data_IF_083455137562
#
_entry.id   IF_083455137562
#
_cell.length_a   1.000
_cell.length_b   1.000
_cell.length_c   1.000
_cell.angle_alpha   90.00
_cell.angle_beta   90.00
_cell.angle_gamma   90.00
#
_symmetry.space_group_name_H-M   'P 1'
#
loop_
_entity.id
_entity.type
_entity.pdbx_description
1 polymer ?
#
# COMPACT_ATOMS: atom_id res chain seq x y z
N UNK A 1 29.50 9.60 58.82
CA UNK A 1 27.81 9.60 57.54
C UNK A 1 29.21 10.42 55.97
N UNK A 2 28.60 9.40 55.27
CA UNK A 2 29.75 9.92 53.65
C UNK A 2 29.88 9.03 52.95
N UNK A 3 29.01 7.82 52.54
CA UNK A 3 29.64 6.79 51.31
C UNK A 3 28.36 6.74 50.63
N UNK A 4 27.65 7.79 50.38
CA UNK A 4 26.49 7.67 49.45
C UNK A 4 26.42 7.92 48.33
N UNK A 5 26.96 8.96 47.94
CA UNK A 5 26.94 9.82 46.57
C UNK A 5 27.72 9.09 45.33
N UNK A 6 28.75 8.41 45.16
CA UNK A 6 29.74 7.90 44.44
C UNK A 6 29.16 7.31 43.41
N UNK A 7 28.60 6.14 44.27
CA UNK A 7 27.65 5.02 42.91
C UNK A 7 26.33 5.29 42.32
N UNK A 8 25.17 6.30 43.27
CA UNK A 8 24.83 7.09 42.71
C UNK A 8 24.92 8.00 41.31
N UNK A 9 25.71 8.88 41.14
CA UNK A 9 26.47 9.30 39.86
C UNK A 9 26.69 7.84 39.05
N UNK A 10 26.89 7.27 39.41
CA UNK A 10 27.82 6.36 38.33
C UNK A 10 27.15 5.54 37.73
N UNK A 11 25.82 5.42 38.39
CA UNK A 11 24.58 4.49 37.67
C UNK A 11 23.68 5.55 36.60
N UNK A 12 23.69 6.92 37.20
CA UNK A 12 23.01 7.99 36.22
C UNK A 12 23.33 7.85 34.98
N UNK A 13 25.19 8.20 34.83
CA UNK A 13 25.89 8.59 33.88
C UNK A 13 25.72 7.30 32.62
N UNK A 14 25.91 5.87 33.81
CA UNK A 14 25.13 4.74 32.76
C UNK A 14 24.02 4.55 31.89
N UNK A 15 23.17 5.43 32.55
CA UNK A 15 21.45 5.07 32.23
C UNK A 15 21.78 6.21 30.78
N UNK A 16 22.18 6.91 31.29
CA UNK A 16 22.20 8.16 30.14
C UNK A 16 22.80 7.91 29.06
N UNK A 17 24.02 7.32 29.07
CA UNK A 17 24.87 6.46 27.63
C UNK A 17 24.51 5.99 27.58
N UNK A 18 23.59 4.83 27.71
CA UNK A 18 22.97 3.46 27.48
C UNK A 18 21.78 4.17 26.35
N UNK A 19 20.96 5.33 27.06
CA UNK A 19 20.01 6.04 26.55
C UNK A 19 20.75 6.55 25.08
N UNK A 20 21.78 7.68 25.40
CA UNK A 20 22.19 7.83 24.51
C UNK A 20 22.73 7.21 23.19
N UNK A 21 23.09 5.83 23.68
CA UNK A 21 23.28 5.20 22.27
C UNK A 21 22.56 4.55 21.94
N UNK A 22 21.72 3.85 22.20
CA UNK A 22 20.30 4.10 22.05
C UNK A 22 19.39 4.80 20.81
N UNK A 23 19.32 6.05 21.28
CA UNK A 23 18.63 6.97 20.25
C UNK A 23 19.59 7.49 19.42
N UNK A 24 20.82 7.66 19.79
CA UNK A 24 22.18 7.36 18.28
C UNK A 24 22.32 6.24 17.23
N UNK A 25 22.01 4.81 17.76
CA UNK A 25 21.50 4.06 16.95
C UNK A 25 20.58 3.84 16.52
N UNK A 26 19.03 4.12 17.17
CA UNK A 26 17.94 4.52 16.71
C UNK A 26 18.13 5.37 15.09
N UNK A 27 18.92 6.68 15.34
CA UNK A 27 19.15 7.61 14.97
C UNK A 27 19.79 7.42 13.59
N UNK A 28 20.81 6.75 14.20
CA UNK A 28 21.66 6.11 12.78
C UNK A 28 20.80 5.54 11.36
N UNK A 29 19.81 4.22 11.98
CA UNK A 29 19.07 3.56 11.04
C UNK A 29 18.20 4.27 10.52
N UNK A 30 18.34 5.77 10.22
CA UNK A 30 17.37 6.78 9.31
C UNK A 30 18.13 7.50 8.24
N UNK A 31 19.80 7.55 8.65
CA UNK A 31 20.04 8.18 7.36
C UNK A 31 20.81 7.38 6.24
N UNK A 32 19.93 8.36 5.04
CA UNK A 32 19.89 8.38 3.72
C UNK A 32 21.35 7.60 3.16
N UNK A 33 21.89 6.40 2.03
CA UNK A 33 22.98 6.06 1.77
C UNK A 33 23.58 6.85 0.90
N UNK A 34 24.79 7.16 1.33
CA UNK A 34 25.71 8.01 0.30
C UNK A 34 25.97 7.68 -0.90
N UNK A 35 25.76 6.08 -0.72
CA UNK A 35 26.56 5.54 -2.72
C UNK A 35 24.73 5.09 -2.76
N UNK A 36 24.43 5.25 -4.01
CA UNK A 36 23.38 4.70 -4.68
C UNK A 36 23.84 4.16 -5.87
N UNK A 37 22.93 3.29 -6.17
CA UNK A 37 23.62 2.18 -7.61
C UNK A 37 22.08 2.58 -8.99
N UNK A 38 22.68 2.42 -9.93
CA UNK A 38 21.38 2.17 -10.81
C UNK A 38 20.87 1.31 -11.31
N UNK A 39 19.63 0.99 -11.08
CA UNK A 39 19.54 -0.70 -11.28
C UNK A 39 18.39 -0.56 -12.50
N UNK A 40 17.70 0.18 -13.40
CA UNK A 40 16.91 0.67 -13.87
C UNK A 40 15.63 1.50 -14.40
N UNK A 41 14.45 1.96 -15.22
CA UNK A 41 13.93 2.86 -14.81
C UNK A 41 12.48 2.37 -14.57
N UNK A 42 11.68 3.69 -13.68
CA UNK A 42 10.15 3.24 -13.72
C UNK A 42 9.18 3.29 -14.55
N UNK A 43 8.94 1.51 -15.27
CA UNK A 43 8.02 1.54 -16.28
C UNK A 43 6.95 2.24 -16.18
N UNK A 44 6.11 1.60 -14.91
CA UNK A 44 4.88 1.89 -14.82
C UNK A 44 4.13 3.01 -13.50
N UNK A 45 3.60 3.28 -13.30
CA UNK A 45 3.10 3.88 -12.14
C UNK A 45 1.28 3.51 -12.08
N UNK A 46 0.85 2.72 -11.10
CA UNK A 46 -0.49 2.79 -11.03
C UNK A 46 -0.77 3.35 -9.70
N UNK A 47 -1.73 3.89 -10.02
CA UNK A 47 -3.01 4.15 -8.79
C UNK A 47 -4.45 3.38 -8.09
N UNK A 48 -4.63 2.88 -7.05
CA UNK A 48 -5.87 2.39 -7.33
C UNK A 48 -6.82 2.99 -5.78
N UNK A 49 -7.30 4.27 -6.70
CA UNK A 49 -8.07 4.98 -5.49
C UNK A 49 -9.44 3.94 -4.65
N UNK A 50 -9.95 3.33 -5.19
CA UNK A 50 -10.80 2.36 -4.38
C UNK A 50 -9.98 0.82 -4.05
N UNK A 51 -10.05 0.51 -2.62
CA UNK A 51 -9.65 -0.44 -2.10
C UNK A 51 -10.53 -1.61 -2.95
N UNK A 52 -9.45 -2.19 -3.61
CA UNK A 52 -10.13 -3.50 -4.29
C UNK A 52 -10.79 -2.98 -5.64
N UNK A 53 -10.18 -1.72 -6.32
CA UNK A 53 -11.27 -1.12 -7.32
C UNK A 53 -10.37 -1.64 -8.06
N UNK A 54 -10.39 -0.98 -9.46
CA UNK A 54 -9.49 -1.15 -10.79
C UNK A 54 -8.59 -0.33 -10.11
N UNK A 55 -7.20 -0.32 -11.94
CA UNK A 55 -6.11 0.57 -11.77
C UNK A 55 -6.43 1.71 -12.54
N UNK A 56 -5.84 2.69 -12.06
CA UNK A 56 -5.58 3.81 -12.58
C UNK A 56 -4.22 4.15 -13.39
N UNK A 57 -3.75 3.69 -14.38
CA UNK A 57 -2.55 4.11 -14.84
C UNK A 57 -1.82 5.37 -14.85
N UNK A 58 -1.09 6.06 -14.32
CA UNK A 58 -0.55 7.17 -14.69
C UNK A 58 0.83 7.46 -14.95
N UNK A 59 1.02 8.58 -15.56
CA UNK A 59 2.41 8.77 -16.32
C UNK A 59 3.43 9.60 -15.09
N UNK A 60 2.69 10.16 -14.62
CA UNK A 60 3.21 11.47 -13.08
C UNK A 60 2.70 10.82 -11.86
N UNK A 61 2.87 10.92 -10.86
CA UNK A 61 2.44 11.20 -9.40
C UNK A 61 3.39 11.95 -8.48
N UNK A 62 2.43 12.54 -7.59
CA UNK A 62 3.27 12.41 -6.25
C UNK A 62 3.21 11.74 -5.38
N UNK A 63 4.11 11.70 -4.59
CA UNK A 63 4.67 10.46 -3.28
C UNK A 63 4.24 10.99 -2.43
N UNK A 64 3.30 11.15 -1.64
CA UNK A 64 3.20 11.84 -0.02
C UNK A 64 3.22 10.56 0.40
N UNK A 65 3.31 11.00 1.76
CA UNK A 65 3.52 10.22 3.25
C UNK A 65 2.92 8.96 3.44
N UNK A 66 1.52 9.01 2.47
CA UNK A 66 0.31 8.12 2.07
C UNK A 66 0.54 7.36 1.61
N UNK A 67 1.29 7.86 0.52
CA UNK A 67 1.39 6.67 -0.56
C UNK A 67 1.09 7.67 -2.00
N UNK A 68 1.00 7.25 -3.05
CA UNK A 68 0.67 7.86 -4.52
C UNK A 68 -0.44 8.38 -4.37
N UNK A 69 -0.56 10.07 -4.76
CA UNK A 69 -1.60 11.06 -5.17
C UNK A 69 -0.90 11.51 -6.63
N UNK A 70 -2.64 11.74 -7.16
CA UNK A 70 -2.31 12.22 -8.92
C UNK A 70 -2.31 13.65 -8.91
N UNK A 71 -0.81 13.96 -9.48
CA UNK A 71 -0.48 15.82 -9.28
C UNK A 71 -1.77 16.37 -10.17
N UNK A 72 -1.67 17.48 -9.61
CA UNK A 72 -2.60 18.12 -10.68
C UNK A 72 -2.19 19.12 -12.09
N UNK A 73 -2.84 18.30 -12.92
CA UNK A 73 -2.75 19.58 -14.05
C UNK A 73 -3.63 20.56 -13.96
N UNK A 74 -4.46 20.97 -13.05
CA UNK A 74 -5.05 22.02 -12.65
C UNK A 74 -4.97 22.29 -11.35
N UNK A 75 -4.94 23.23 -10.58
CA UNK A 75 -4.96 23.63 -8.99
C UNK A 75 -6.72 23.34 -8.21
N UNK A 76 -7.53 23.35 -9.35
CA UNK A 76 -8.70 23.50 -8.66
C UNK A 76 -9.49 22.23 -8.96
N UNK A 77 -8.61 21.02 -9.53
CA UNK A 77 -9.46 19.93 -9.78
C UNK A 77 -8.99 18.88 -8.96
N UNK A 78 -9.89 18.40 -8.49
CA UNK A 78 -9.78 17.33 -7.27
C UNK A 78 -8.64 15.88 -7.27
N UNK A 79 -7.65 15.64 -6.69
CA UNK A 79 -6.66 14.92 -6.83
C UNK A 79 -6.75 13.41 -6.28
N UNK A 80 -7.07 12.02 -7.04
CA UNK A 80 -7.04 11.23 -6.73
C UNK A 80 -5.83 10.66 -5.48
N UNK A 81 -5.87 9.80 -4.44
CA UNK A 81 -5.08 9.54 -3.15
C UNK A 81 -4.84 7.67 -3.58
N UNK A 82 -4.16 6.83 -3.18
CA UNK A 82 -4.06 5.72 -3.38
C UNK A 82 -4.76 5.23 -2.22
N UNK A 83 -5.80 4.35 -2.31
CA UNK A 83 -6.69 3.48 -1.78
C UNK A 83 -7.46 4.52 -0.67
N UNK A 84 -7.81 5.57 -1.14
CA UNK A 84 -8.27 6.91 -0.69
C UNK A 84 -9.76 6.77 -0.13
N UNK A 85 -10.61 5.63 -1.13
CA UNK A 85 -11.89 5.03 -0.82
C UNK A 85 -11.90 3.24 -0.54
N UNK A 86 -12.88 3.13 0.07
CA UNK A 86 -13.09 1.71 0.86
C UNK A 86 -14.61 1.41 1.03
N UNK A 87 -15.27 0.20 0.21
CA UNK A 87 -16.43 -0.66 0.38
C UNK A 87 -16.94 -0.80 1.83
N UNK A 88 -17.42 -0.80 2.45
CA UNK A 88 -17.73 -1.46 3.41
C UNK A 88 -19.45 -2.33 4.16
N UNK A 89 -19.81 -2.89 5.03
CA UNK A 89 -20.70 -2.96 5.53
C UNK A 89 -21.13 -2.33 6.25
N UNK A 90 -23.30 -2.08 5.93
CA UNK A 90 -23.18 -1.09 6.99
C UNK A 90 -23.57 -1.92 8.55
N UNK A 91 -23.57 -2.98 8.80
CA UNK A 91 -24.29 -3.38 10.01
C UNK A 91 -22.86 -4.00 11.37
N UNK A 92 -21.55 -4.05 10.16
CA UNK A 92 -20.36 -4.36 11.00
C UNK A 92 -19.22 -2.99 10.67
N UNK A 93 -19.47 -2.35 9.87
CA UNK A 93 -18.79 -1.51 9.24
C UNK A 93 -16.95 -1.97 9.04
N UNK A 94 -17.25 -3.52 8.49
CA UNK A 94 -16.17 -4.08 8.30
C UNK A 94 -15.82 -3.84 6.62
N UNK A 95 -14.69 -3.78 5.80
CA UNK A 95 -14.62 -3.41 4.86
C UNK A 95 -14.75 -4.86 4.17
N UNK A 96 -15.33 -4.46 2.94
CA UNK A 96 -15.18 -5.33 1.96
C UNK A 96 -14.37 -5.38 0.94
N UNK A 97 -13.89 -6.76 -0.12
CA UNK A 97 -12.96 -6.63 -0.50
C UNK A 97 -12.56 -7.50 -2.25
N UNK A 98 -12.13 -7.52 -2.88
CA UNK A 98 -11.83 -8.53 -4.31
C UNK A 98 -11.45 -9.86 -3.73
N UNK A 99 -10.81 -10.52 -2.36
CA UNK A 99 -11.02 -11.11 -1.70
C UNK A 99 -12.20 -12.27 -1.49
N UNK A 100 -13.44 -11.61 -1.70
CA UNK A 100 -14.71 -12.03 -1.44
C UNK A 100 -15.95 -11.77 -2.26
N UNK A 101 -15.37 -10.16 -3.12
CA UNK A 101 -15.98 -10.11 -4.02
C UNK A 101 -15.24 -9.72 -5.58
N UNK A 102 -14.75 -10.66 -5.85
CA UNK A 102 -13.69 -10.73 -7.41
C UNK A 102 -14.17 -9.37 -8.37
N UNK A 103 -14.97 -9.00 -8.24
CA UNK A 103 -15.94 -8.49 -9.60
C UNK A 103 -15.45 -6.46 -9.34
N UNK A 104 -15.72 -6.64 -7.57
CA UNK A 104 -14.77 -5.42 -7.29
C UNK A 104 -13.72 -4.69 -7.83
N UNK A 105 -13.05 -5.43 -8.61
CA UNK A 105 -11.74 -5.23 -9.71
C UNK A 105 -11.75 -4.69 -10.56
N UNK A 106 -13.11 -4.30 -11.11
CA UNK A 106 -13.70 -3.55 -12.33
C UNK A 106 -14.44 -2.31 -11.96
N UNK A 107 -14.42 -1.98 -10.78
CA UNK A 107 -14.71 -0.77 -10.15
C UNK A 107 -13.67 0.57 -10.65
N UNK A 108 -13.93 1.07 -12.13
CA UNK A 108 -13.31 2.27 -12.05
C UNK A 108 -14.13 3.43 -11.12
N UNK A 109 -12.70 4.58 -10.92
CA UNK A 109 -12.99 5.48 -9.92
C UNK A 109 -11.97 6.94 -10.75
N UNK A 110 -12.60 7.89 -11.65
CA UNK A 110 -11.78 8.85 -12.23
C UNK A 110 -12.45 10.19 -11.22
N UNK A 111 -11.89 11.15 -11.55
CA UNK A 111 -12.12 12.56 -10.97
C UNK A 111 -13.07 13.31 -12.41
N UNK A 112 -14.62 13.51 -11.70
CA UNK A 112 -15.46 14.38 -12.75
C UNK A 112 -15.24 15.86 -12.68
N UNK A 113 -14.88 16.44 -11.91
CA UNK A 113 -15.37 18.13 -11.35
C UNK A 113 -14.17 18.25 -10.40
N UNK A 114 -14.51 19.36 -9.52
CA UNK A 114 -13.97 20.34 -8.42
C UNK A 114 -14.15 19.33 -7.14
N UNK A 115 -15.28 19.02 -7.17
CA UNK A 115 -16.05 18.15 -5.85
C UNK A 115 -17.16 16.73 -6.76
N UNK A 116 -17.18 16.28 -7.45
CA UNK A 116 -17.26 14.93 -7.55
C UNK A 116 -16.25 13.74 -8.26
N UNK A 117 -16.53 12.71 -7.81
CA UNK A 117 -15.65 11.50 -8.63
C UNK A 117 -17.02 10.95 -9.46
N UNK A 118 -16.21 10.08 -10.84
CA UNK A 118 -16.95 9.41 -11.42
C UNK A 118 -16.82 7.65 -10.66
N UNK A 119 -17.74 7.13 -10.75
CA UNK A 119 -17.20 5.74 -10.38
C UNK A 119 -18.51 5.10 -11.26
N UNK A 120 -17.61 4.07 -11.97
CA UNK A 120 -18.16 3.43 -13.08
C UNK A 120 -17.86 1.73 -12.92
N UNK A 121 -18.38 1.28 -13.74
CA UNK A 121 -18.67 -0.40 -13.33
C UNK A 121 -19.53 -1.02 -14.49
N UNK A 122 -19.03 -2.09 -14.89
CA UNK A 122 -20.19 -3.13 -16.13
C UNK A 122 -21.38 -3.01 -15.93
N UNK A 123 -22.28 -3.05 -16.31
CA UNK A 123 -23.74 -3.11 -16.61
C UNK A 123 -24.58 -2.15 -15.23
N UNK A 124 -23.68 -1.19 -14.97
CA UNK A 124 -23.98 0.04 -14.20
C UNK A 124 -23.84 0.86 -14.98
N UNK A 125 -24.90 2.15 -14.91
CA UNK A 125 -25.00 3.74 -14.73
C UNK A 125 -23.91 4.19 -13.84
N UNK A 126 -22.84 5.27 -14.73
CA UNK A 126 -21.69 5.99 -13.95
C UNK A 126 -22.41 6.77 -12.80
N UNK A 127 -21.86 6.28 -11.65
CA UNK A 127 -22.61 7.25 -10.58
C UNK A 127 -21.37 8.39 -9.97
N UNK A 128 -22.01 9.74 -10.27
CA UNK A 128 -21.47 10.76 -9.72
C UNK A 128 -21.69 11.24 -8.14
N UNK A 129 -20.44 10.74 -7.28
CA UNK A 129 -20.01 11.02 -5.67
C UNK A 129 -19.74 12.10 -5.40
N UNK A 130 -20.37 13.12 -4.76
CA UNK A 130 -19.91 14.24 -4.20
C UNK A 130 -18.77 13.65 -3.19
N UNK A 131 -17.89 14.45 -3.05
CA UNK A 131 -16.36 14.38 -1.87
C UNK A 131 -17.18 14.64 -0.58
N UNK A 132 -17.00 13.66 0.20
CA UNK A 132 -17.80 14.19 1.32
C UNK A 132 -16.94 15.11 2.21
N UNK A 133 -17.59 15.88 2.88
CA UNK A 133 -17.47 16.89 3.65
C UNK A 133 -17.28 16.31 5.24
N UNK A 134 -16.54 16.18 6.12
CA UNK A 134 -16.57 15.94 7.83
C UNK A 134 -17.85 16.75 8.33
N UNK A 135 -18.23 15.81 8.78
CA UNK A 135 -19.61 16.49 9.92
C UNK A 135 -19.76 15.05 10.90
N UNK A 136 -20.45 15.57 12.39
CA UNK A 136 -20.51 14.50 13.34
C UNK A 136 -21.28 13.53 12.97
N UNK A 137 -22.18 13.38 11.69
CA UNK A 137 -22.89 12.24 11.65
C UNK A 137 -22.52 11.16 10.55
N UNK A 138 -21.17 11.70 9.70
CA UNK A 138 -20.68 10.63 8.69
C UNK A 138 -19.54 10.68 8.74
N UNK A 139 -18.57 10.81 10.27
CA UNK A 139 -17.68 10.48 10.39
C UNK A 139 -17.55 9.20 11.30
N UNK A 140 -16.58 8.31 10.99
CA UNK A 140 -16.61 6.82 12.17
C UNK A 140 -15.23 6.43 11.86
N UNK A 141 -15.44 4.96 12.72
CA UNK A 141 -14.16 4.39 12.17
C UNK A 141 -14.83 3.05 11.21
N UNK A 142 -14.13 2.52 10.48
CA UNK A 142 -14.24 1.30 9.70
C UNK A 142 -13.28 0.25 10.09
N UNK A 143 -13.53 -1.15 9.69
CA UNK A 143 -12.41 -2.29 10.54
C UNK A 143 -12.36 -2.79 9.39
N UNK A 144 -10.57 -2.75 9.18
CA UNK A 144 -9.81 -3.38 8.52
C UNK A 144 -9.18 -5.35 9.17
N UNK A 145 -8.72 -5.72 8.14
CA UNK A 145 -7.99 -6.91 8.56
C UNK A 145 -7.35 -6.75 10.23
N UNK A 146 -7.73 -7.73 11.31
CA UNK A 146 -7.30 -7.78 12.56
C UNK A 146 -7.84 -6.82 13.47
N UNK A 147 -9.24 -5.98 12.80
CA UNK A 147 -9.64 -5.51 13.60
C UNK A 147 -9.26 -3.86 13.69
N UNK A 148 -8.35 -3.84 12.91
CA UNK A 148 -7.66 -2.27 12.68
C UNK A 148 -8.77 -1.43 12.22
N UNK A 149 -8.61 -0.24 13.51
CA UNK A 149 -10.21 0.77 12.99
C UNK A 149 -9.45 2.10 12.15
N UNK A 150 -9.78 2.57 11.20
CA UNK A 150 -10.14 2.98 10.69
C UNK A 150 -10.96 4.28 10.14
N UNK A 151 -10.05 5.74 10.54
CA UNK A 151 -11.10 7.07 10.09
C UNK A 151 -12.00 7.02 8.86
N UNK A 152 -13.06 7.30 8.65
CA UNK A 152 -14.09 7.23 7.79
C UNK A 152 -14.81 8.19 7.90
N UNK A 153 -15.19 8.77 6.37
CA UNK A 153 -16.27 9.84 6.03
C UNK A 153 -17.07 8.58 5.35
N UNK A 154 -18.53 8.59 5.52
CA UNK A 154 -19.73 8.27 4.36
C UNK A 154 -19.67 8.80 3.57
N UNK A 155 -20.07 8.69 2.15
CA UNK A 155 -20.12 8.89 1.35
C UNK A 155 -21.60 8.91 0.83
N UNK A 156 -23.10 8.70 1.79
CA UNK A 156 -23.96 9.11 1.29
C UNK A 156 -24.56 7.98 0.94
N UNK A 157 -26.08 7.93 1.01
CA UNK A 157 -26.76 6.50 0.50
C UNK A 157 -26.70 6.24 -0.97
N UNK A 158 -26.85 6.90 -1.81
CA UNK A 158 -26.53 7.09 -3.30
C UNK A 158 -25.39 5.84 -3.85
N UNK A 159 -24.26 6.16 -3.31
CA UNK A 159 -23.14 5.33 -3.27
C UNK A 159 -23.34 4.25 -2.77
N UNK A 160 -24.02 4.08 -1.19
CA UNK A 160 -24.34 3.19 -0.56
C UNK A 160 -25.38 2.12 -1.73
N UNK A 161 -25.83 2.36 -2.37
CA UNK A 161 -27.13 1.91 -3.19
C UNK A 161 -26.49 1.22 -4.47
N UNK A 162 -25.66 2.08 -4.88
CA UNK A 162 -24.93 1.73 -6.22
C UNK A 162 -23.84 0.46 -6.05
N UNK A 163 -23.27 1.04 -4.67
CA UNK A 163 -21.92 -0.37 -4.18
C UNK A 163 -22.87 -1.62 -3.79
N UNK A 164 -23.98 -1.37 -3.35
CA UNK A 164 -25.09 -3.10 -2.90
C UNK A 164 -25.55 -3.60 -4.24
N UNK A 165 -26.08 -2.87 -5.06
CA UNK A 165 -26.50 -3.36 -6.16
C UNK A 165 -25.36 -3.96 -6.89
N UNK A 166 -24.10 -3.05 -7.51
CA UNK A 166 -23.19 -3.85 -8.08
C UNK A 166 -22.52 -4.75 -7.56
N UNK A 167 -22.59 -4.88 -6.21
CA UNK A 167 -21.39 -5.67 -5.41
C UNK A 167 -22.76 -7.25 -4.84
N UNK A 168 -22.98 -6.31 -4.22
CA UNK A 168 -24.58 -7.66 -3.57
C UNK A 168 -25.56 -8.61 -4.49
N UNK A 169 -26.12 -7.61 -5.61
CA UNK A 169 -27.37 -7.56 -6.30
C UNK A 169 -28.47 -7.26 -5.24
N UNK A 170 -27.94 -6.25 -4.51
CA UNK A 170 -28.91 -6.04 -3.66
C UNK A 170 -29.23 -3.95 -3.41
N UNK A 171 -30.78 -3.92 -2.92
CA UNK A 171 -30.69 -2.20 -2.69
C UNK A 171 -29.78 -1.41 -1.66
N UNK A 172 -28.84 -2.09 -0.70
CA UNK A 172 -28.76 -1.87 0.53
C UNK A 172 -27.86 -2.90 1.29
N UNK A 173 -26.61 -2.77 2.32
CA UNK A 173 -26.17 -3.34 2.96
C UNK A 173 -24.70 -3.04 2.77
N UNK A 174 -24.40 -2.41 1.65
CA UNK A 174 -22.82 -1.98 1.50
C UNK A 174 -22.87 -0.56 1.80
N UNK A 175 -21.53 0.25 1.95
CA UNK A 175 -21.67 1.56 1.73
C UNK A 175 -20.51 2.00 0.98
N UNK A 176 -20.18 3.70 0.66
CA UNK A 176 -18.66 3.92 0.31
C UNK A 176 -18.55 4.86 1.68
N UNK A 177 -16.82 4.48 2.17
CA UNK A 177 -16.50 5.43 3.06
C UNK A 177 -15.00 6.51 1.95
N UNK A 178 -14.64 7.37 2.59
CA UNK A 178 -13.99 8.26 1.98
C UNK A 178 -13.18 8.41 2.91
N UNK A 179 -11.34 8.42 3.14
CA UNK A 179 -10.32 9.11 3.39
C UNK A 179 -9.86 10.23 3.40
N UNK A 180 -10.05 11.33 4.11
CA UNK A 180 -9.60 12.43 3.44
C UNK A 180 -7.94 12.98 3.74
N UNK A 181 -7.12 11.95 4.08
CA UNK A 181 -5.70 11.89 4.84
C UNK A 181 -5.36 12.79 5.68
N UNK A 182 -6.24 12.92 6.71
CA UNK A 182 -6.13 13.90 7.99
C UNK A 182 -5.80 13.40 9.38
N UNK A 183 -5.89 11.71 8.92
CA UNK A 183 -5.42 10.55 10.27
C UNK A 183 -4.59 9.52 9.58
N UNK A 184 -3.25 9.38 10.51
CA UNK A 184 -2.68 8.54 10.62
C UNK A 184 -3.10 7.19 11.41
N UNK A 185 -2.92 5.78 10.55
CA UNK A 185 -3.01 4.81 10.96
C UNK A 185 -2.22 4.24 12.54
N UNK A 186 -2.84 3.76 13.30
CA UNK A 186 -1.82 3.28 14.53
C UNK A 186 -1.67 1.96 14.17
N UNK A 187 -0.63 0.81 13.80
CA UNK A 187 -0.70 -0.29 13.97
C UNK A 187 -0.32 -0.84 14.86
N UNK A 188 0.82 -0.35 16.02
CA UNK A 188 1.12 -0.27 17.35
C UNK A 188 -0.21 -1.08 18.12
N UNK A 189 -1.29 -1.05 18.18
CA UNK A 189 -2.23 -1.23 19.07
C UNK A 189 -3.12 -3.01 18.35
N UNK A 190 -2.32 -2.75 16.77
CA UNK A 190 -3.00 -4.23 16.09
C UNK A 190 -2.47 -5.22 15.26
N UNK A 191 -0.80 -4.67 15.11
CA UNK A 191 -0.25 -5.48 14.31
C UNK A 191 1.15 -5.75 14.80
N UNK A 192 1.64 -5.38 16.36
CA UNK A 192 2.51 -6.44 17.26
C UNK A 192 4.03 -6.99 17.01
N UNK A 193 2.66 -8.41 16.40
CA UNK A 193 4.12 -9.20 16.00
C UNK A 193 4.68 -8.66 14.78
N UNK A 194 4.09 -8.09 13.98
CA UNK A 194 4.94 -7.52 12.78
C UNK A 194 6.02 -6.57 13.11
N UNK A 195 5.73 -5.69 14.04
CA UNK A 195 6.57 -4.26 14.49
C UNK A 195 7.86 -4.98 15.41
N UNK A 196 7.74 -5.66 15.91
CA UNK A 196 9.10 -6.79 16.70
C UNK A 196 9.55 -7.44 15.82
N UNK A 197 9.15 -7.60 14.85
CA UNK A 197 9.94 -8.71 13.76
C UNK A 197 10.52 -7.77 12.72
N UNK A 198 9.53 -6.84 11.74
CA UNK A 198 10.43 -6.06 10.97
C UNK A 198 10.40 -4.57 11.53
N UNK A 199 11.52 -3.92 11.36
CA UNK A 199 12.25 -3.41 12.36
C UNK A 199 12.05 -1.63 11.93
N UNK A 200 12.30 -1.57 10.42
CA UNK A 200 11.93 -0.73 10.01
C UNK A 200 9.97 0.05 9.91
N UNK A 201 9.40 -1.38 10.26
CA UNK A 201 8.12 -0.92 9.66
C UNK A 201 7.63 -0.06 10.52
N UNK A 202 6.80 0.74 10.47
CA UNK A 202 6.33 2.28 11.46
C UNK A 202 4.69 2.02 10.88
N UNK A 203 4.11 2.92 11.86
CA UNK A 203 3.04 4.11 11.63
C UNK A 203 3.02 4.72 10.10
N UNK A 204 4.44 5.51 10.38
CA UNK A 204 4.58 5.81 8.92
C UNK A 204 5.05 5.01 7.51
N UNK A 205 5.24 3.83 7.74
CA UNK A 205 4.89 3.41 6.57
C UNK A 205 3.47 2.70 5.87
N UNK A 206 2.47 3.48 6.62
CA UNK A 206 0.87 2.73 6.51
C UNK A 206 0.37 3.71 5.13
N UNK A 207 -0.26 3.04 4.27
CA UNK A 207 -0.98 3.95 3.53
C UNK A 207 -2.72 4.20 4.22
N UNK A 208 -3.07 4.22 3.37
CA UNK A 208 -4.97 5.05 3.56
C UNK A 208 -5.63 3.70 4.08
N UNK A 209 -6.90 3.20 2.96
CA UNK A 209 -7.06 1.82 2.92
C UNK A 209 -6.40 0.58 2.27
N UNK A 210 -4.70 0.91 2.27
CA UNK A 210 -3.99 0.11 2.27
C UNK A 210 -4.19 -1.20 2.92
N UNK A 211 -3.31 -2.38 2.76
CA UNK A 211 -3.41 -3.40 3.47
C UNK A 211 -2.47 -3.14 4.96
N UNK A 212 -1.49 -2.83 4.64
CA UNK A 212 -0.43 -2.17 5.49
C UNK A 212 0.25 -0.51 4.84
N UNK A 213 1.22 -1.38 3.60
CA UNK A 213 2.31 0.04 3.04
C UNK A 213 1.61 0.88 1.89
N UNK A 214 1.55 2.01 2.40
CA UNK A 214 2.06 3.23 1.04
C UNK A 214 2.00 3.07 -0.19
N UNK A 215 3.03 2.31 -0.11
CA UNK A 215 3.94 2.23 -1.78
C UNK A 215 4.15 0.20 -1.98
N UNK A 216 3.24 -0.32 -2.73
CA UNK A 216 4.36 -1.51 -3.26
C UNK A 216 4.61 -1.72 -4.59
N UNK A 217 6.47 -1.74 -4.61
CA UNK A 217 6.97 -2.13 -5.37
C UNK A 217 7.19 -3.49 -6.04
N UNK A 218 7.29 -3.49 -7.58
CA UNK A 218 7.41 -5.14 -7.62
C UNK A 218 8.60 -4.69 -9.12
N UNK A 219 9.70 -5.84 -9.04
CA UNK A 219 10.16 -6.03 -10.49
C UNK A 219 9.78 -6.65 -11.45
N UNK A 220 9.76 -6.27 -12.86
CA UNK A 220 9.06 -6.36 -13.85
C UNK A 220 9.87 -8.24 -14.41
N UNK A 221 11.05 -8.12 -13.98
CA UNK A 221 12.06 -9.48 -14.36
C UNK A 221 11.14 -10.71 -13.14
N UNK A 222 11.18 -10.22 -12.38
CA UNK A 222 10.25 -11.09 -10.69
C UNK A 222 9.05 -11.86 -11.62
N UNK A 223 8.27 -10.64 -12.04
CA UNK A 223 6.87 -11.20 -13.64
C UNK A 223 7.30 -12.07 -14.32
N UNK A 224 8.05 -12.01 -14.49
CA UNK A 224 8.79 -13.33 -15.80
C UNK A 224 9.40 -14.32 -15.56
N UNK A 225 10.25 -14.08 -14.28
CA UNK A 225 10.32 -15.45 -13.75
C UNK A 225 9.44 -16.59 -13.45
N UNK A 226 8.36 -15.56 -12.53
CA UNK A 226 7.07 -16.53 -12.34
C UNK A 226 6.41 -16.94 -13.36
N UNK A 227 5.99 -16.30 -14.37
CA UNK A 227 5.37 -16.87 -15.30
C UNK A 227 6.18 -18.15 -15.98
N UNK A 228 7.73 -18.13 -16.11
CA UNK A 228 8.26 -19.23 -16.86
C UNK A 228 7.82 -20.57 -15.87
N UNK A 229 7.67 -20.28 -14.33
CA UNK A 229 7.56 -21.37 -13.61
C UNK A 229 6.30 -21.89 -13.77
N UNK A 230 5.15 -20.95 -14.02
CA UNK A 230 4.05 -21.71 -14.19
C UNK A 230 3.85 -22.29 -15.49
N UNK A 231 4.49 -22.34 -16.59
CA UNK A 231 4.78 -22.58 -17.72
C UNK A 231 3.83 -21.42 -18.90
N UNK A 232 4.59 -20.03 -19.07
CA UNK A 232 4.41 -19.15 -19.71
C UNK A 232 2.49 -18.26 -19.72
N UNK A 233 1.91 -18.43 -18.38
CA UNK A 233 1.39 -17.91 -18.14
C UNK A 233 0.94 -16.58 -18.47
N UNK A 234 -0.37 -15.69 -18.40
CA UNK A 234 -0.60 -14.42 -18.75
C UNK A 234 -0.13 -13.61 -17.92
N UNK A 235 -0.01 -14.13 -16.19
CA UNK A 235 -0.03 -13.12 -15.03
C UNK A 235 0.87 -12.25 -15.38
N UNK A 236 0.29 -10.72 -14.98
CA UNK A 236 0.74 -9.37 -14.91
C UNK A 236 1.31 -9.09 -13.83
N UNK A 237 1.98 -7.71 -13.75
CA UNK A 237 1.92 -6.87 -12.32
C UNK A 237 0.76 -7.01 -11.45
N UNK A 238 -0.35 -6.02 -12.77
CA UNK A 238 -1.72 -5.60 -11.96
C UNK A 238 -2.16 -6.92 -11.08
N UNK A 239 -1.85 -8.51 -11.26
CA UNK A 239 -2.37 -9.32 -10.32
C UNK A 239 -2.09 -9.14 -8.87
N UNK A 240 -1.10 -8.45 -8.82
CA UNK A 240 0.05 -7.92 -7.62
C UNK A 240 -0.49 -6.77 -6.87
N UNK A 241 -1.08 -5.93 -7.66
CA UNK A 241 -1.47 -4.64 -7.56
C UNK A 241 -0.56 -3.68 -7.05
N UNK A 242 0.95 -3.87 -7.89
CA UNK A 242 2.03 -2.67 -6.96
C UNK A 242 1.53 -1.24 -7.83
N UNK A 243 2.66 -0.32 -7.24
CA UNK A 243 2.18 1.13 -7.15
C UNK A 243 3.26 1.33 -8.36
N UNK A 244 4.50 0.50 -8.12
CA UNK A 244 5.72 0.88 -8.81
C UNK A 244 5.64 -0.34 -9.63
N UNK A 245 6.35 -0.21 -11.11
CA UNK A 245 6.70 -1.69 -11.60
C UNK A 245 7.79 -0.58 -12.05
N UNK A 246 9.14 -1.57 -11.79
CA UNK A 246 10.27 -1.26 -12.09
C UNK A 246 10.77 -2.37 -12.84
N UNK A 247 11.37 -1.71 -14.40
CA UNK A 247 12.14 -2.78 -15.12
C UNK A 247 13.86 -1.95 -15.38
N UNK A 248 14.29 -2.78 -15.89
CA UNK A 248 15.67 -2.75 -16.38
C UNK A 248 17.18 -4.19 -17.12
N UNK A 249 17.63 -3.52 -17.73
CA UNK A 249 18.61 -4.85 -18.38
C UNK A 249 19.39 -6.14 -17.32
N UNK A 250 19.99 -5.28 -16.37
CA UNK A 250 20.69 -5.53 -15.39
C UNK A 250 19.88 -6.01 -13.96
N UNK A 251 18.38 -6.05 -13.67
CA UNK A 251 17.56 -6.61 -12.64
C UNK A 251 17.16 -7.94 -13.11
N UNK A 252 17.90 -8.61 -11.64
CA UNK A 252 17.99 -9.96 -11.39
C UNK A 252 16.13 -10.10 -10.96
N UNK A 253 15.72 -11.67 -11.51
CA UNK A 253 14.06 -11.78 -10.91
C UNK A 253 14.40 -11.68 -9.12
N UNK A 254 13.41 -10.97 -8.69
CA UNK A 254 13.26 -10.99 -6.74
C UNK A 254 14.32 -10.37 -6.28
N UNK A 255 15.62 -9.61 -7.13
CA UNK A 255 16.29 -8.45 -6.62
C UNK A 255 15.86 -7.54 -5.87
N UNK A 256 14.53 -7.24 -5.77
CA UNK A 256 14.11 -6.00 -4.83
C UNK A 256 13.81 -6.27 -3.48
N UNK A 257 13.71 -7.28 -3.24
CA UNK A 257 14.10 -8.30 -1.63
C UNK A 257 15.47 -7.65 -0.90
N UNK A 258 16.38 -7.38 -1.50
CA UNK A 258 17.69 -6.90 -0.87
C UNK A 258 18.06 -5.40 -0.96
N UNK A 259 17.16 -4.37 -1.75
CA UNK A 259 16.79 -3.26 -1.93
C UNK A 259 16.20 -2.55 -0.49
N UNK A 260 17.28 -1.83 0.64
CA UNK A 260 17.26 -1.34 1.75
C UNK A 260 16.58 0.03 1.49
N UNK A 261 16.90 0.70 0.72
CA UNK A 261 16.76 1.93 0.01
C UNK A 261 16.03 1.69 -1.59
N UNK A 262 14.99 2.58 -1.83
CA UNK A 262 14.80 2.64 -3.01
C UNK A 262 14.68 4.78 -3.41
N UNK A 263 15.17 4.74 -4.49
CA UNK A 263 14.95 6.28 -4.59
C UNK A 263 14.30 6.43 -6.81
N UNK A 264 13.82 6.75 -6.77
CA UNK A 264 13.07 7.67 -8.12
C UNK A 264 12.31 8.99 -7.69
N UNK A 265 12.81 9.41 -8.91
CA UNK A 265 13.06 11.04 -9.04
C UNK A 265 13.53 11.78 -7.85
N UNK A 266 12.25 12.29 -7.20
CA UNK A 266 12.49 13.01 -5.75
C UNK A 266 12.19 12.27 -4.55
N UNK A 267 11.53 11.35 -5.07
CA UNK A 267 11.09 10.53 -3.85
C UNK A 267 12.14 9.39 -3.27
N UNK A 268 12.33 9.08 -1.99
CA UNK A 268 12.94 8.19 -1.22
C UNK A 268 12.10 7.40 -0.75
N UNK A 269 12.64 5.87 -0.40
CA UNK A 269 11.67 5.17 -0.12
C UNK A 269 12.32 3.80 1.11
N UNK A 270 12.00 3.70 2.06
CA UNK A 270 12.55 2.51 2.82
C UNK A 270 11.97 1.26 2.52
N UNK A 271 12.36 0.24 2.25
CA UNK A 271 11.99 -1.34 2.40
C UNK A 271 11.44 -1.63 3.47
N UNK A 272 9.98 -1.58 4.13
CA UNK A 272 9.89 -2.06 5.55
C UNK A 272 9.38 -3.75 5.52
N UNK A 273 9.31 -4.30 4.25
CA UNK A 273 8.81 -5.94 4.65
C UNK A 273 8.56 -6.37 2.88
N UNK A 274 8.68 -7.46 2.57
CA UNK A 274 8.49 -8.49 1.60
C UNK A 274 6.90 -8.30 2.09
N UNK A 275 6.01 -8.11 1.00
CA UNK A 275 4.71 -8.31 0.11
C UNK A 275 4.22 -9.77 0.20
N UNK A 276 3.74 -10.18 1.81
CA UNK A 276 2.70 -11.35 1.25
C UNK A 276 1.34 -11.64 0.45
N UNK A 277 1.29 -12.46 -0.46
CA UNK A 277 -0.03 -12.56 -1.25
C UNK A 277 -0.77 -13.69 -0.48
N UNK A 278 -2.05 -12.74 -1.35
CA UNK A 278 -3.72 -13.76 -0.93
C UNK A 278 -4.00 -14.03 -1.96
N UNK A 279 -5.18 -14.71 -1.85
CA UNK A 279 -6.43 -15.14 -2.83
C UNK A 279 -6.41 -14.16 -4.18
N UNK A 280 -6.59 -12.75 -3.57
CA UNK A 280 -7.11 -11.56 -4.81
C UNK A 280 -6.03 -12.18 -6.11
N UNK A 281 -4.82 -12.30 -5.67
CA UNK A 281 -3.84 -12.51 -6.82
C UNK A 281 -4.20 -13.41 -7.75
N UNK A 282 -4.73 -14.35 -7.38
CA UNK A 282 -5.65 -15.11 -8.30
C UNK A 282 -6.60 -14.64 -9.37
N UNK A 283 -7.09 -13.38 -9.02
CA UNK A 283 -8.44 -12.69 -9.92
C UNK A 283 -7.67 -12.24 -10.75
N UNK A 284 -7.97 -12.42 -11.99
CA UNK A 284 -8.05 -11.66 -13.28
C UNK A 284 -8.34 -9.94 -12.89
N UNK A 285 -7.54 -9.27 -13.39
CA UNK A 285 -7.83 -7.75 -12.77
C UNK A 285 -8.56 -7.02 -14.20
N UNK A 286 -9.03 -7.47 -15.46
CA UNK A 286 -9.71 -7.14 -16.83
C UNK A 286 -11.25 -7.92 -16.20
N UNK A 287 -11.04 -8.84 -16.23
CA UNK A 287 -12.50 -9.68 -16.07
C UNK A 287 -13.23 -10.07 -15.06
N UNK A 288 -12.56 -9.51 -13.65
CA UNK A 288 -12.43 -10.11 -12.22
C UNK A 288 -13.39 -11.27 -11.98
N UNK A 289 -12.57 -12.75 -12.70
CA UNK A 289 -12.97 -13.79 -12.64
C UNK A 289 -11.74 -14.51 -12.21
N UNK A 290 -12.02 -15.26 -10.91
CA UNK A 290 -11.00 -16.38 -9.94
C UNK A 290 -10.61 -17.25 -10.66
N UNK A 291 -8.97 -17.51 -10.61
CA UNK A 291 -8.61 -18.48 -11.38
C UNK A 291 -8.93 -19.53 -10.41
N UNK A 292 -9.22 -20.93 -11.08
CA UNK A 292 -9.74 -21.76 -10.15
C UNK A 292 -8.62 -22.74 -9.98
N UNK A 293 -7.18 -22.71 -10.82
CA UNK A 293 -5.88 -23.38 -10.91
C UNK A 293 -5.19 -22.87 -9.62
N UNK A 294 -5.91 -21.54 -8.85
CA UNK A 294 -5.08 -21.07 -7.62
C UNK A 294 -3.93 -19.58 -8.42
N UNK A 295 -3.64 -20.36 -9.28
CA UNK A 295 -2.54 -19.37 -9.86
C UNK A 295 -2.68 -17.96 -9.53
N UNK A 296 -1.37 -16.96 -9.42
CA UNK A 296 -0.19 -17.62 -9.24
C UNK A 296 0.38 -18.36 -7.85
N UNK A 297 -0.52 -17.95 -7.02
CA UNK A 297 -0.32 -18.69 -5.34
C UNK A 297 0.78 -19.89 -5.32
N UNK A 298 -0.58 -21.23 -6.01
CA UNK A 298 0.39 -22.43 -6.02
C UNK A 298 1.47 -22.26 -6.53
N UNK A 299 2.18 -21.53 -7.73
CA UNK A 299 3.49 -21.73 -8.06
C UNK A 299 4.40 -20.91 -6.82
N UNK A 300 3.86 -19.84 -6.59
CA UNK A 300 4.37 -19.00 -5.47
C UNK A 300 4.96 -19.86 -3.71
N UNK A 301 4.01 -21.03 -3.91
CA UNK A 301 3.94 -21.76 -2.21
C UNK A 301 5.27 -22.35 -2.31
N UNK A 302 5.54 -22.81 -3.57
CA UNK A 302 6.50 -23.80 -3.87
C UNK A 302 7.88 -22.87 -3.68
N UNK A 303 8.40 -21.95 -3.71
CA UNK A 303 9.85 -21.41 -4.44
C UNK A 303 10.00 -19.82 -3.51
N UNK A 304 8.65 -19.16 -2.62
CA UNK A 304 8.46 -18.09 -2.30
C UNK A 304 7.83 -17.75 -1.14
N UNK A 305 8.45 -18.29 -0.60
CA UNK A 305 7.24 -18.47 0.68
C UNK A 305 8.30 -17.54 1.85
N UNK A 306 7.01 -16.43 2.94
CA UNK A 306 7.67 -15.69 4.07
C UNK A 306 8.62 -16.19 4.82
N UNK A 307 9.77 -15.60 5.24
CA UNK A 307 10.69 -15.74 6.57
C UNK A 307 10.14 -15.62 7.99
N UNK A 308 9.33 -14.34 7.72
CA UNK A 308 8.02 -13.80 8.29
C UNK A 308 7.33 -14.13 9.56
N UNK A 309 6.52 -13.23 10.23
CA UNK A 309 5.56 -14.29 11.24
C UNK A 309 4.35 -14.85 10.68
N UNK A 310 4.13 -14.62 9.28
CA UNK A 310 2.91 -14.99 8.58
C UNK A 310 3.99 -15.99 7.60
N UNK A 311 3.55 -17.56 7.15
CA UNK A 311 4.22 -18.27 6.30
C UNK A 311 3.15 -17.92 4.90
N UNK A 312 3.27 -17.17 4.11
CA UNK A 312 2.47 -16.95 3.10
C UNK A 312 3.59 -16.63 1.87
N UNK A 313 3.16 -16.87 0.92
CA UNK A 313 3.79 -16.71 -0.28
C UNK A 313 4.15 -15.28 -0.73
N UNK A 314 5.42 -14.75 -1.23
CA UNK A 314 5.45 -13.26 -1.35
C UNK A 314 6.28 -12.85 -2.91
N UNK A 315 5.91 -11.41 -3.09
CA UNK A 315 6.37 -11.09 -4.54
C UNK A 315 6.10 -9.62 -4.12
N UNK A 316 7.52 -8.61 -4.56
CA UNK A 316 7.43 -7.56 -4.31
C UNK A 316 7.56 -7.26 -2.83
N UNK A 317 7.74 -5.34 -2.43
CA UNK A 317 8.18 -5.20 -1.87
C UNK A 317 7.45 -3.62 -1.03
N UNK A 318 7.27 -4.06 0.72
CA UNK A 318 6.00 -2.57 1.04
C UNK A 318 7.05 -1.39 1.12
N UNK A 319 7.00 -0.94 0.89
CA UNK A 319 7.98 0.74 1.02
C UNK A 319 6.59 2.02 1.82
N UNK A 320 8.20 2.50 2.69
CA UNK A 320 7.61 3.63 3.52
C UNK A 320 8.39 4.77 2.37
N UNK A 321 7.28 6.33 2.00
CA UNK A 321 7.97 7.10 1.67
C UNK A 321 8.71 7.75 3.17
N UNK A 322 10.34 8.02 2.72
CA UNK A 322 10.79 8.47 3.33
C UNK A 322 11.55 10.62 3.16
N UNK A 323 11.17 10.40 1.80
CA UNK A 323 11.14 11.77 1.15
C UNK A 323 10.16 11.88 -0.07
N UNK A 324 9.14 12.88 0.41
CA UNK A 324 8.13 13.23 -0.20
C UNK A 324 8.79 14.08 -1.91
N UNK A 325 7.97 13.69 -3.14
CA UNK A 325 8.57 14.56 -4.73
C UNK A 325 7.58 13.37 -5.38
N UNK A 326 7.70 14.21 -7.24
CA UNK A 326 7.05 13.53 -7.99
C UNK A 326 8.21 12.82 -8.56
N UNK A 327 7.50 11.65 -9.41
CA UNK A 327 7.73 10.44 -9.46
C UNK A 327 6.97 10.62 -11.14
N UNK A 328 8.27 10.26 -12.00
CA UNK A 328 7.64 9.83 -13.64
C UNK A 328 7.77 8.28 -14.06
N UNK A 329 7.03 8.07 -15.04
CA UNK A 329 7.56 6.60 -15.60
C UNK A 329 8.71 7.52 -16.77
N UNK A 330 9.41 6.77 -16.78
CA UNK A 330 10.62 6.54 -17.14
C UNK A 330 11.98 7.07 -15.94
N UNK A 331 11.48 7.59 -15.23
CA UNK A 331 12.34 8.18 -14.21
C UNK A 331 13.50 6.85 -13.76
N UNK A 332 14.71 6.96 -13.65
CA UNK A 332 15.74 6.78 -13.41
C UNK A 332 15.98 6.15 -11.55
N UNK A 333 15.50 4.66 -11.37
CA UNK A 333 15.73 3.86 -10.30
C UNK A 333 16.72 3.91 -9.76
N UNK A 334 17.27 4.13 -8.68
CA UNK A 334 18.52 4.25 -7.72
C UNK A 334 18.10 3.48 -6.87
N UNK A 335 19.14 2.59 -6.08
CA UNK A 335 18.75 1.16 -4.85
C UNK A 335 20.26 1.65 -4.28
N UNK A 336 19.84 1.41 -2.71
CA UNK A 336 21.11 1.17 -1.36
C UNK A 336 20.66 -0.17 -1.39
N UNK A 337 21.59 -1.05 -1.47
CA UNK A 337 21.64 -2.71 -0.79
C UNK A 337 22.08 -2.95 0.76
N UNK A 338 21.31 -3.72 1.88
CA UNK A 338 21.91 -3.77 2.44
C UNK A 338 23.52 -4.47 2.76
N UNK A 339 24.30 -4.03 3.53
CA UNK A 339 25.31 -4.87 3.96
C UNK A 339 25.12 -6.68 3.93
N UNK A 340 25.74 -7.35 3.03
CA UNK A 340 25.14 -8.98 3.24
C UNK A 340 26.03 -9.16 4.37
#
# INVERSE_FOLDING_TARGET
MGFGGTAFFASVATVVAAIGAYLYQKKKKEILPWTWEEVGTLKRLNLYPLKSGHRLELMKAECTEFGLKQTAEDEKVYQLRDRGLVVYAEKDREFRTARTYPKMVLIDVAVHDEDHLAIDAPTMRTLYVKIPTKNDKNEFTVKLHQGEEIYTIDCGDEAASWFSRYILGMDSGLRLGYHDASRRRDITKTHKTLLDYYKHLSNNSTGLYSDLSSVLLINQASIHDLNKRIGNSSITADNFRPNLVVDGPDIEPYEEDVWEWVKVGDAVFRNVKECTRCVLTTVNPESGVRGVDREPLKTLEQYRMSNGPSKLPVMGINLEVKRTGIIKVGDVVYVARSPK
#
